data_IF_125413948043
#
_entry.id   IF_125413948043
#
_cell.length_a   1.000
_cell.length_b   1.000
_cell.length_c   1.000
_cell.angle_alpha   90.00
_cell.angle_beta   90.00
_cell.angle_gamma   90.00
#
_symmetry.space_group_name_H-M   'P 1'
#
loop_
_entity.id
_entity.type
_entity.pdbx_description
1 polymer ?
#
# COMPACT_ATOMS: atom_id res chain seq x y z
N UNK A 1 -14.40 7.43 9.21
CA UNK A 1 -15.13 8.22 9.29
C UNK A 1 -16.94 8.04 9.37
N UNK A 2 -17.48 6.93 9.32
CA UNK A 2 -18.78 6.60 9.60
C UNK A 2 -19.05 7.05 11.27
N UNK A 3 -18.10 7.26 11.92
CA UNK A 3 -18.08 7.37 13.48
C UNK A 3 -18.06 8.75 13.09
N UNK A 4 -17.58 9.37 12.61
CA UNK A 4 -17.39 10.64 12.49
C UNK A 4 -18.15 11.44 11.45
N UNK A 5 -19.29 10.57 10.67
CA UNK A 5 -20.25 11.08 10.45
C UNK A 5 -21.32 11.29 11.44
N UNK A 6 -21.18 10.27 12.31
CA UNK A 6 -22.58 10.37 13.60
C UNK A 6 -22.09 11.58 13.98
N UNK A 7 -21.05 12.39 14.43
CA UNK A 7 -20.75 13.42 15.16
C UNK A 7 -21.26 14.46 14.15
N UNK A 8 -20.31 14.93 12.95
CA UNK A 8 -20.73 15.91 12.39
C UNK A 8 -20.96 15.47 10.89
N UNK A 9 -22.70 15.51 10.61
CA UNK A 9 -23.01 15.03 9.52
C UNK A 9 -23.02 15.91 8.10
N UNK A 10 -22.70 17.11 8.69
CA UNK A 10 -22.53 18.38 7.47
C UNK A 10 -20.93 18.82 6.95
N UNK A 11 -20.17 17.63 7.77
CA UNK A 11 -18.41 17.83 7.18
C UNK A 11 -18.59 17.53 6.16
N UNK A 12 -18.43 17.65 5.22
CA UNK A 12 -17.92 17.30 3.27
C UNK A 12 -16.92 16.30 3.24
N UNK A 13 -16.01 16.65 3.64
CA UNK A 13 -14.54 15.61 3.84
C UNK A 13 -14.84 14.57 4.18
N UNK A 14 -15.61 14.65 5.14
CA UNK A 14 -16.14 13.54 5.66
C UNK A 14 -16.55 11.57 4.67
N UNK A 15 -17.70 12.77 4.38
CA UNK A 15 -17.70 11.86 3.07
C UNK A 15 -17.01 11.61 1.36
N UNK A 16 -16.01 12.28 1.52
CA UNK A 16 -14.95 12.61 0.61
C UNK A 16 -13.73 11.52 1.09
N UNK A 17 -13.61 11.65 2.52
CA UNK A 17 -12.74 10.41 2.85
C UNK A 17 -13.84 8.72 2.88
N UNK A 18 -14.60 9.06 3.16
CA UNK A 18 -15.33 7.63 2.97
C UNK A 18 -15.55 7.14 1.19
N UNK A 19 -15.38 7.81 0.46
CA UNK A 19 -15.20 7.68 -0.96
C UNK A 19 -14.06 7.20 -1.50
N UNK A 20 -13.21 7.81 -0.98
CA UNK A 20 -11.51 7.84 -1.42
C UNK A 20 -11.47 6.37 -0.64
N UNK A 21 -11.70 5.98 0.61
CA UNK A 21 -10.87 4.58 1.55
C UNK A 21 -12.03 3.75 0.96
N UNK A 22 -12.53 3.49 0.04
CA UNK A 22 -13.38 2.34 -0.81
C UNK A 22 -13.05 2.45 -2.13
N UNK A 23 -12.02 3.45 -2.40
CA UNK A 23 -11.65 3.68 -4.00
C UNK A 23 -10.51 2.78 -4.48
N UNK A 24 -9.97 2.88 -5.63
CA UNK A 24 -8.73 2.15 -5.81
C UNK A 24 -7.53 2.68 -5.46
N UNK A 25 -6.92 2.13 -5.19
CA UNK A 25 -4.91 2.12 -4.54
C UNK A 25 -4.50 1.59 -5.00
N UNK A 26 -2.78 1.74 -5.07
CA UNK A 26 -2.12 0.80 -5.70
C UNK A 26 -1.92 -0.53 -5.40
N UNK A 27 -2.16 -0.88 -4.37
CA UNK A 27 -2.35 -2.69 -3.38
C UNK A 27 -3.61 -3.35 -3.86
N UNK A 28 -4.94 -2.44 -4.16
CA UNK A 28 -6.33 -2.95 -4.53
C UNK A 28 -7.09 -2.52 -5.52
N UNK A 29 -7.72 -2.42 -6.30
CA UNK A 29 -8.26 -1.92 -7.20
C UNK A 29 -9.69 -1.28 -6.81
N UNK A 30 -10.33 -2.00 -5.96
CA UNK A 30 -11.54 -1.57 -5.02
C UNK A 30 -11.32 -2.48 -3.96
N UNK A 31 -11.84 -1.55 -2.65
CA UNK A 31 -12.13 -2.73 -1.71
C UNK A 31 -12.84 -3.84 -1.39
N UNK A 32 -12.72 -4.83 -1.31
CA UNK A 32 -13.34 -5.83 -1.04
C UNK A 32 -14.55 -5.99 -0.30
N UNK A 33 -14.63 -4.56 0.29
CA UNK A 33 -15.96 -4.41 1.12
C UNK A 33 -16.21 -2.61 1.32
N UNK A 34 -17.20 -2.24 1.16
CA UNK A 34 -18.76 -3.42 0.84
C UNK A 34 -18.77 -3.98 -0.25
N UNK A 35 -19.67 -4.87 -0.54
CA UNK A 35 -19.69 -5.73 -1.62
C UNK A 35 -20.16 -4.96 -2.77
N UNK A 36 -20.62 -3.81 -2.53
CA UNK A 36 -21.07 -3.03 -4.13
C UNK A 36 -20.03 -1.39 -3.95
N UNK A 37 -18.38 -1.47 -3.98
CA UNK A 37 -17.63 -0.52 -3.42
C UNK A 37 -17.95 0.44 -4.45
N UNK A 38 -17.98 0.94 -5.69
CA UNK A 38 -18.66 1.50 -6.63
C UNK A 38 -19.83 2.54 -6.27
N UNK A 39 -20.64 1.84 -6.47
CA UNK A 39 -22.02 2.19 -5.56
C UNK A 39 -22.12 2.75 -4.17
N UNK A 40 -21.27 2.24 -3.18
CA UNK A 40 -20.97 2.90 -2.21
C UNK A 40 -19.89 4.16 -2.14
N UNK A 41 -19.41 4.01 -2.88
CA UNK A 41 -18.42 5.33 -3.35
C UNK A 41 -18.96 6.51 -3.61
N UNK A 42 -20.25 5.91 -4.96
CA UNK A 42 -20.58 6.68 -5.53
C UNK A 42 -21.38 7.35 -4.79
N UNK A 43 -22.19 6.58 -3.71
CA UNK A 43 -23.36 7.96 -3.09
C UNK A 43 -22.55 8.50 -1.93
N UNK A 44 -21.41 8.26 -0.97
CA UNK A 44 -20.32 8.84 -0.31
C UNK A 44 -20.34 10.31 -1.37
N UNK A 45 -19.41 10.08 -2.23
CA UNK A 45 -18.92 11.73 -3.00
C UNK A 45 -20.14 12.57 -3.24
N UNK A 46 -21.57 11.62 -3.56
CA UNK A 46 -22.53 12.32 -4.05
C UNK A 46 -22.95 13.25 -2.96
N UNK A 47 -22.94 12.71 -1.49
CA UNK A 47 -23.09 13.55 -0.22
C UNK A 47 -22.30 14.35 0.02
N UNK A 48 -20.72 14.22 -0.11
CA UNK A 48 -20.07 15.18 -0.11
C UNK A 48 -20.08 16.47 -1.24
N UNK A 49 -20.30 16.20 -2.41
CA UNK A 49 -21.10 17.55 -3.60
C UNK A 49 -22.15 18.17 -3.20
N UNK A 50 -23.17 17.20 -1.97
CA UNK A 50 -24.68 17.99 -1.73
C UNK A 50 -23.93 18.96 -0.56
N UNK A 51 -22.95 19.02 0.22
CA UNK A 51 -22.37 19.63 1.28
C UNK A 51 -21.17 20.83 0.75
N UNK A 52 -21.16 21.04 -0.56
CA UNK A 52 -19.86 21.59 -1.03
C UNK A 52 -19.82 23.10 -0.31
N UNK A 53 -21.39 23.59 -0.15
CA UNK A 53 -21.14 24.94 0.44
C UNK A 53 -20.48 25.19 1.95
N UNK A 54 -20.34 24.14 2.69
CA UNK A 54 -19.58 24.01 4.10
C UNK A 54 -18.10 23.83 3.94
N UNK A 55 -17.70 23.40 2.31
CA UNK A 55 -16.44 23.24 2.18
C UNK A 55 -15.33 24.49 1.73
N UNK A 56 -13.82 24.33 2.11
CA UNK A 56 -13.70 25.53 1.86
C UNK A 56 -12.77 25.09 -0.18
N UNK A 57 -12.28 26.27 -0.47
CA UNK A 57 -11.73 25.98 -1.89
C UNK A 57 -11.15 25.03 -1.95
N UNK A 58 -9.96 24.56 -1.48
CA UNK A 58 -9.12 23.59 -1.56
C UNK A 58 -9.99 21.87 -1.51
N UNK A 59 -10.53 21.92 -0.71
CA UNK A 59 -11.55 20.85 0.00
C UNK A 59 -12.78 20.56 -1.12
N UNK A 60 -13.12 21.83 -2.04
CA UNK A 60 -14.11 21.84 -2.83
C UNK A 60 -13.54 21.20 -4.34
N UNK A 61 -12.07 21.60 -4.26
CA UNK A 61 -11.42 20.79 -5.42
C UNK A 61 -11.10 19.76 -5.80
N UNK A 62 -10.89 18.99 -3.99
CA UNK A 62 -10.33 17.61 -3.77
C UNK A 62 -11.66 16.90 -4.11
N UNK A 63 -12.84 17.37 -3.79
CA UNK A 63 -14.06 16.44 -3.53
C UNK A 63 -14.44 16.37 -5.19
N UNK A 64 -14.93 17.63 -6.01
CA UNK A 64 -15.21 17.54 -7.31
C UNK A 64 -13.90 17.10 -8.80
N UNK A 65 -12.55 16.72 -7.97
CA UNK A 65 -11.78 16.08 -8.86
C UNK A 65 -12.55 14.35 -8.03
N UNK A 66 -12.23 14.01 -7.24
CA UNK A 66 -12.61 12.38 -6.74
C UNK A 66 -14.29 12.02 -6.97
N UNK A 67 -15.03 12.95 -7.37
CA UNK A 67 -16.32 13.24 -8.14
C UNK A 67 -16.35 12.20 -9.56
N UNK A 68 -15.34 12.70 -10.14
CA UNK A 68 -14.92 12.21 -11.70
C UNK A 68 -14.71 10.82 -11.49
N UNK A 69 -14.13 10.01 -10.81
CA UNK A 69 -13.37 8.70 -10.43
C UNK A 69 -15.02 7.83 -10.73
N UNK A 70 -15.81 8.55 -9.67
CA UNK A 70 -17.67 7.66 -10.03
C UNK A 70 -18.43 8.20 -10.56
N UNK A 71 -18.13 9.18 -11.23
CA UNK A 71 -19.61 9.57 -12.62
C UNK A 71 -19.32 8.70 -14.00
N UNK A 72 -20.01 7.69 -13.67
CA UNK A 72 -20.39 6.35 -14.80
C UNK A 72 -20.91 7.32 -15.88
N UNK A 73 -21.90 8.29 -15.17
CA UNK A 73 -23.02 8.69 -16.62
C UNK A 73 -22.15 9.69 -17.17
N UNK A 74 -21.19 10.34 -16.60
CA UNK A 74 -20.11 11.04 -17.94
C UNK A 74 -19.16 10.48 -18.62
N UNK A 75 -18.51 9.44 -17.78
CA UNK A 75 -17.64 9.07 -18.28
C UNK A 75 -17.88 6.94 -18.15
N UNK A 76 -18.56 6.25 -19.02
CA UNK A 76 -18.76 5.23 -18.78
C UNK A 76 -17.77 4.48 -18.54
N UNK A 77 -16.61 4.72 -19.37
CA UNK A 77 -15.33 3.24 -18.90
C UNK A 77 -14.41 3.60 -17.62
N UNK A 78 -14.08 2.75 -17.07
CA UNK A 78 -13.11 2.55 -15.80
C UNK A 78 -12.07 2.90 -15.75
N UNK A 79 -11.29 3.06 -17.03
CA UNK A 79 -9.82 3.61 -17.12
C UNK A 79 -9.95 5.17 -17.80
N UNK A 80 -10.72 5.20 -18.12
CA UNK A 80 -11.00 6.52 -18.60
C UNK A 80 -11.63 7.65 -17.57
N UNK A 81 -12.21 6.78 -16.76
CA UNK A 81 -12.41 7.45 -15.54
C UNK A 81 -11.19 7.76 -14.62
N UNK A 82 -9.99 6.85 -14.05
CA UNK A 82 -9.13 6.92 -13.55
C UNK A 82 -8.00 7.49 -14.72
N UNK A 83 -7.55 8.13 -15.60
CA UNK A 83 -6.96 8.95 -16.17
C UNK A 83 -7.63 10.16 -16.19
N UNK A 84 -9.04 10.64 -16.19
CA UNK A 84 -10.00 12.10 -15.70
C UNK A 84 -9.78 12.46 -14.85
N UNK A 85 -9.86 11.20 -13.37
CA UNK A 85 -9.40 11.75 -12.26
C UNK A 85 -7.69 11.46 -11.90
N UNK A 86 -6.47 11.31 -12.48
CA UNK A 86 -5.34 11.55 -12.52
C UNK A 86 -5.19 12.62 -12.58
N UNK A 87 -5.70 13.14 -14.23
CA UNK A 87 -5.49 14.88 -14.65
C UNK A 87 -6.31 15.74 -13.90
N UNK A 88 -6.72 15.20 -13.35
CA UNK A 88 -7.82 16.42 -12.39
C UNK A 88 -6.93 16.86 -11.46
N UNK A 89 -6.63 15.45 -10.44
CA UNK A 89 -5.59 15.36 -9.53
C UNK A 89 -4.02 16.33 -9.55
N UNK A 90 -3.63 15.84 -11.22
CA UNK A 90 -2.16 16.98 -11.36
C UNK A 90 -2.70 18.22 -11.47
N UNK A 91 -3.80 18.58 -12.10
CA UNK A 91 -4.52 20.12 -11.69
C UNK A 91 -4.30 20.63 -10.39
N UNK A 92 -4.92 19.43 -9.13
CA UNK A 92 -4.66 20.11 -8.04
C UNK A 92 -3.15 20.15 -7.72
N UNK A 93 -2.30 19.55 -7.98
CA UNK A 93 -0.72 18.92 -7.26
C UNK A 93 0.21 20.86 -8.07
N UNK A 94 -0.54 20.95 -8.83
CA UNK A 94 -0.29 22.30 -9.83
C UNK A 94 -0.78 23.72 -8.82
N UNK A 95 -1.60 23.88 -8.48
CA UNK A 95 -2.88 24.55 -7.82
C UNK A 95 -1.98 24.82 -5.95
N UNK A 96 -1.55 23.92 -5.84
CA UNK A 96 -1.79 23.53 -4.57
C UNK A 96 -0.21 22.61 -4.03
N UNK A 97 0.37 23.07 -4.97
CA UNK A 97 2.17 22.47 -5.24
C UNK A 97 2.73 22.08 -3.87
N UNK A 98 2.66 23.05 -2.55
CA UNK A 98 3.29 22.45 -1.21
C UNK A 98 2.44 22.03 -0.74
N UNK A 99 1.22 21.56 -0.68
CA UNK A 99 0.54 20.63 0.32
C UNK A 99 0.81 19.02 -0.10
N UNK A 100 1.36 18.12 1.04
CA UNK A 100 1.82 16.78 0.90
C UNK A 100 0.57 15.87 0.78
N UNK A 101 -0.58 16.29 0.84
CA UNK A 101 -1.68 15.48 0.93
C UNK A 101 -2.54 15.68 -0.64
N UNK A 102 -2.01 16.88 -1.45
CA UNK A 102 -2.24 17.01 -2.70
C UNK A 102 -1.56 16.07 -3.60
N UNK A 103 -0.38 16.59 -3.06
CA UNK A 103 1.10 15.84 -4.06
C UNK A 103 0.60 14.58 -3.65
N UNK A 104 0.62 13.83 -2.64
CA UNK A 104 0.39 12.32 -2.51
C UNK A 104 -1.02 11.98 -2.89
N UNK A 105 -1.87 12.41 -3.17
CA UNK A 105 -3.10 11.90 -3.93
C UNK A 105 -3.27 12.05 -5.83
N UNK A 106 -1.92 13.03 -6.35
CA UNK A 106 -1.56 13.04 -7.19
C UNK A 106 -0.97 11.72 -7.85
N UNK A 107 0.09 11.58 -7.00
CA UNK A 107 1.13 10.01 -6.97
C UNK A 107 0.37 8.85 -7.00
N UNK A 108 -0.86 8.64 -5.92
CA UNK A 108 -1.70 7.94 -6.09
C UNK A 108 -2.25 7.59 -7.09
N UNK A 109 -3.16 8.75 -7.14
CA UNK A 109 -4.17 8.10 -8.52
C UNK A 109 -3.15 8.46 -10.14
N UNK A 110 -2.11 8.31 -10.28
CA UNK A 110 -0.72 7.67 -11.44
C UNK A 110 -0.19 6.50 -10.99
N UNK A 111 -0.68 6.08 -9.61
CA UNK A 111 0.15 4.89 -9.30
C UNK A 111 -1.42 3.81 -9.96
N UNK A 112 -1.97 4.33 -9.47
CA UNK A 112 -3.68 3.43 -9.85
C UNK A 112 -3.91 3.18 -11.23
N UNK A 113 -3.39 3.69 -12.51
CA UNK A 113 -3.43 3.72 -13.66
C UNK A 113 -2.79 2.52 -13.68
N UNK A 114 -1.01 2.62 -13.69
CA UNK A 114 -0.07 1.38 -14.17
C UNK A 114 0.12 0.93 -12.78
N UNK A 115 -0.56 -0.08 -11.90
CA UNK A 115 0.21 -1.23 -10.90
C UNK A 115 0.90 -1.72 -11.10
N UNK A 116 1.98 -0.94 -10.34
CA UNK A 116 3.36 -1.57 -10.23
C UNK A 116 4.04 -1.47 -11.88
N UNK A 117 3.95 -1.11 -12.82
CA UNK A 117 4.39 -0.79 -13.89
C UNK A 117 5.11 0.51 -14.08
N UNK A 118 5.67 1.16 -13.41
CA UNK A 118 6.01 2.43 -13.33
C UNK A 118 7.28 3.00 -14.64
N UNK A 119 8.11 1.42 -14.75
CA UNK A 119 9.21 1.23 -14.57
C UNK A 119 9.07 0.80 -16.29
N UNK A 120 10.11 1.20 -17.27
CA UNK A 120 10.91 -0.26 -18.50
C UNK A 120 11.89 -1.26 -17.86
N UNK A 121 12.11 -2.22 -18.39
CA UNK A 121 12.77 -3.28 -17.77
C UNK A 121 14.15 -2.78 -18.07
N UNK A 122 14.80 -1.84 -18.70
CA UNK A 122 16.11 -1.15 -19.18
C UNK A 122 15.99 -0.14 -17.79
N UNK A 123 15.25 0.04 -16.90
CA UNK A 123 14.80 1.53 -15.50
C UNK A 123 14.09 2.41 -16.47
N UNK A 124 14.09 2.29 -17.79
CA UNK A 124 13.77 3.84 -18.12
C UNK A 124 11.99 4.56 -17.76
N UNK A 125 11.90 5.50 -17.49
CA UNK A 125 10.76 5.79 -16.37
C UNK A 125 9.51 5.72 -17.49
N UNK A 126 8.66 5.22 -17.76
CA UNK A 126 7.36 5.43 -18.10
C UNK A 126 6.39 6.62 -17.53
N UNK A 127 5.93 7.08 -19.03
CA UNK A 127 4.74 8.66 -18.45
C UNK A 127 4.89 9.81 -17.87
N UNK A 128 4.69 9.25 -16.62
CA UNK A 128 4.60 10.71 -15.39
C UNK A 128 5.28 10.06 -14.46
N UNK A 129 6.30 9.19 -14.48
CA UNK A 129 7.24 8.46 -13.23
C UNK A 129 7.58 9.38 -12.88
N UNK A 130 8.54 9.93 -13.42
CA UNK A 130 9.74 11.20 -13.91
C UNK A 130 9.13 12.45 -12.95
N UNK A 131 8.10 12.87 -13.34
CA UNK A 131 7.21 13.94 -12.47
C UNK A 131 6.66 13.65 -11.30
N UNK A 132 6.11 12.52 -11.11
CA UNK A 132 5.47 12.63 -9.87
C UNK A 132 6.61 12.21 -9.21
N UNK A 133 7.68 11.37 -9.04
CA UNK A 133 8.61 11.59 -8.25
C UNK A 133 9.08 12.83 -7.92
N UNK A 134 9.36 13.20 -8.72
CA UNK A 134 9.66 14.91 -8.42
C UNK A 134 9.21 15.55 -7.56
N UNK A 135 7.86 15.57 -8.12
CA UNK A 135 6.86 16.08 -6.86
C UNK A 135 6.71 15.20 -5.88
N UNK A 136 6.54 14.21 -5.13
CA UNK A 136 7.27 13.83 -4.04
C UNK A 136 8.71 14.14 -3.20
N UNK A 137 9.38 14.25 -4.11
CA UNK A 137 10.80 14.39 -3.49
C UNK A 137 10.44 16.21 -2.72
N UNK A 138 9.66 16.90 -4.39
CA UNK A 138 9.46 18.77 -3.94
C UNK A 138 8.78 18.70 -2.35
N UNK A 139 7.69 18.03 -2.22
CA UNK A 139 6.85 18.29 -0.71
C UNK A 139 7.76 17.83 0.54
N UNK A 140 8.38 16.05 -0.07
CA UNK A 140 9.14 15.55 1.29
C UNK A 140 10.41 16.39 1.88
N UNK A 141 11.15 17.35 0.98
CA UNK A 141 12.35 18.26 1.38
C UNK A 141 11.22 19.38 2.37
N UNK A 142 10.26 19.48 2.16
CA UNK A 142 9.64 20.39 3.53
C UNK A 142 8.57 19.90 4.41
N UNK A 143 8.24 18.43 4.05
CA UNK A 143 7.82 17.57 4.82
C UNK A 143 7.81 16.57 4.96
N UNK A 144 9.32 16.41 5.15
CA UNK A 144 9.85 15.06 5.71
C UNK A 144 9.12 13.83 6.19
N UNK A 145 8.19 14.06 7.36
CA UNK A 145 7.58 12.85 8.06
C UNK A 145 6.31 12.88 7.48
N UNK A 146 5.92 13.84 6.48
CA UNK A 146 4.54 12.78 5.84
C UNK A 146 4.40 11.28 5.69
N UNK A 147 3.59 10.62 6.11
CA UNK A 147 3.77 9.27 5.76
C UNK A 147 2.93 9.42 4.76
N UNK A 148 2.12 9.49 4.27
CA UNK A 148 1.74 9.41 2.64
C UNK A 148 2.25 9.22 1.31
N UNK A 149 3.33 10.36 1.91
CA UNK A 149 4.11 10.96 0.26
C UNK A 149 5.57 10.10 0.84
N UNK A 150 5.83 9.51 2.12
CA UNK A 150 7.15 8.54 2.04
C UNK A 150 6.62 7.24 1.50
N UNK A 151 5.60 6.57 1.91
CA UNK A 151 4.99 5.30 1.39
C UNK A 151 4.86 5.34 -0.11
N UNK A 152 4.31 6.50 -0.50
CA UNK A 152 4.29 6.73 -2.37
C UNK A 152 5.50 6.48 -3.08
N UNK A 153 6.36 7.42 -2.39
CA UNK A 153 7.44 7.23 -2.87
C UNK A 153 8.65 6.24 -2.77
N UNK A 154 8.11 5.09 -1.48
CA UNK A 154 9.07 3.90 -1.81
C UNK A 154 8.37 3.29 -3.08
N UNK A 155 7.50 2.94 -2.94
CA UNK A 155 6.67 2.11 -3.79
C UNK A 155 6.67 2.24 -5.10
N UNK A 156 7.14 3.81 -5.98
CA UNK A 156 7.32 4.31 -7.11
C UNK A 156 8.41 3.67 -7.27
N UNK A 157 9.87 4.08 -6.38
CA UNK A 157 10.93 3.91 -6.64
C UNK A 157 11.64 2.47 -6.27
N UNK A 158 10.94 1.76 -5.82
CA UNK A 158 11.39 0.28 -5.29
C UNK A 158 11.60 -0.65 -6.61
N UNK A 159 11.35 -0.46 -7.66
CA UNK A 159 11.56 -0.96 -9.24
C UNK A 159 12.16 0.01 -9.91
N UNK A 160 12.79 1.49 -9.50
CA UNK A 160 13.83 1.70 -10.30
C UNK A 160 15.39 1.14 -10.23
N UNK A 161 15.80 2.03 -11.16
CA UNK A 161 17.65 1.53 -10.98
C UNK A 161 18.20 2.87 -9.79
N UNK A 162 17.71 3.50 -9.38
CA UNK A 162 18.17 4.17 -8.50
C UNK A 162 17.18 4.27 -7.08
N UNK A 163 17.16 3.06 -6.37
CA UNK A 163 16.13 3.05 -5.42
C UNK A 163 16.13 3.41 -3.90
N UNK A 164 17.97 4.23 -3.99
CA UNK A 164 18.54 4.73 -2.77
C UNK A 164 17.78 6.25 -2.88
N UNK A 165 17.31 6.77 -3.76
CA UNK A 165 16.64 7.62 -3.53
C UNK A 165 15.50 7.98 -2.43
N UNK A 166 14.68 6.78 -2.32
CA UNK A 166 13.86 6.77 -1.48
C UNK A 166 14.36 5.69 -0.03
N UNK A 167 15.91 6.37 0.07
CA UNK A 167 16.27 5.62 1.37
C UNK A 167 15.63 6.23 2.61
N UNK A 168 16.14 7.83 2.27
CA UNK A 168 15.08 8.78 3.69
C UNK A 168 14.26 8.72 3.57
N UNK A 169 13.37 8.24 3.08
CA UNK A 169 11.63 7.65 2.98
C UNK A 169 11.81 6.70 3.97
N UNK A 170 12.15 5.57 3.43
CA UNK A 170 12.59 4.00 4.12
C UNK A 170 12.43 4.08 5.89
N UNK A 171 13.88 5.33 5.52
CA UNK A 171 13.87 5.68 7.58
C UNK A 171 13.14 6.07 8.19
N UNK A 172 12.32 7.14 7.45
CA UNK A 172 11.48 7.71 8.66
C UNK A 172 10.73 7.03 8.85
N UNK A 173 9.89 6.69 7.54
CA UNK A 173 8.29 5.85 7.30
C UNK A 173 7.81 5.29 8.54
N UNK A 174 8.71 4.05 9.28
CA UNK A 174 7.81 3.47 10.34
C UNK A 174 7.81 4.40 11.66
N UNK A 175 8.40 5.21 12.16
CA UNK A 175 8.31 6.42 13.01
C UNK A 175 7.03 7.18 12.61
N UNK A 176 6.44 7.23 11.45
CA UNK A 176 5.23 8.19 11.20
C UNK A 176 4.00 7.48 11.68
N UNK A 177 4.15 5.92 11.29
CA UNK A 177 2.59 5.43 11.74
C UNK A 177 3.08 3.89 12.59
N UNK A 178 4.09 3.74 13.49
CA UNK A 178 4.36 2.38 14.03
C UNK A 178 3.50 1.67 14.46
N UNK A 179 2.11 2.25 14.27
CA UNK A 179 1.09 0.92 14.59
C UNK A 179 0.30 -0.06 13.67
N UNK A 180 0.74 0.25 12.18
CA UNK A 180 0.21 -0.44 11.36
C UNK A 180 1.20 -1.25 10.57
N UNK A 181 1.22 -2.20 10.36
CA UNK A 181 2.10 -3.36 9.97
C UNK A 181 2.35 -2.96 8.90
N UNK A 182 1.33 -2.85 7.79
CA UNK A 182 2.02 -2.15 6.51
C UNK A 182 2.65 -1.31 6.15
N UNK A 183 2.58 -0.38 7.07
CA UNK A 183 3.58 1.19 7.12
C UNK A 183 5.15 0.53 7.63
N UNK A 184 5.34 -0.37 8.64
CA UNK A 184 6.27 -0.82 9.48
C UNK A 184 6.67 -1.64 8.23
N UNK A 185 6.43 -2.77 7.96
CA UNK A 185 7.09 -3.37 6.52
C UNK A 185 7.61 -2.34 5.39
N UNK A 186 7.18 -1.52 4.88
CA UNK A 186 7.54 -0.50 3.47
C UNK A 186 8.81 -0.14 3.35
N UNK A 187 9.25 0.26 4.53
CA UNK A 187 11.13 0.47 4.67
C UNK A 187 11.66 -0.86 3.94
N UNK A 188 11.22 -2.26 3.79
CA UNK A 188 11.66 -3.21 3.62
C UNK A 188 12.42 -3.53 1.87
N UNK A 189 11.27 -2.33 1.14
CA UNK A 189 11.09 -2.57 0.03
C UNK A 189 12.69 -1.54 -0.67
N UNK A 190 12.79 -0.83 -0.15
CA UNK A 190 14.17 -0.25 -0.96
C UNK A 190 15.47 -0.76 0.52
N UNK A 191 15.60 -1.29 1.23
CA UNK A 191 16.68 -2.24 1.89
C UNK A 191 16.97 -3.02 1.48
N UNK A 192 16.39 -3.79 1.09
CA UNK A 192 16.34 -5.02 0.43
C UNK A 192 17.14 -4.49 -1.54
N UNK A 193 16.62 -3.53 -1.79
CA UNK A 193 17.25 -2.94 -3.01
C UNK A 193 18.36 -2.69 -2.92
N UNK A 194 18.94 -1.97 -1.78
CA UNK A 194 20.49 -1.46 -1.28
C UNK A 194 21.16 -2.14 -0.53
N UNK A 195 21.13 -3.43 -0.10
CA UNK A 195 21.54 -4.63 0.38
C UNK A 195 21.73 -4.34 2.24
N UNK A 196 20.66 -3.48 2.24
CA UNK A 196 20.15 -3.29 4.09
C UNK A 196 19.61 -4.39 4.53
N UNK A 197 20.07 -5.45 4.02
CA UNK A 197 19.18 -6.73 4.33
C UNK A 197 18.60 -6.79 6.05
N UNK A 198 19.54 -6.59 6.92
CA UNK A 198 19.29 -6.51 8.44
C UNK A 198 17.94 -5.40 8.69
N UNK A 199 17.88 -4.95 8.28
CA UNK A 199 16.98 -3.51 8.43
C UNK A 199 15.74 -4.11 7.86
N UNK A 200 15.74 -5.06 6.41
CA UNK A 200 14.84 -5.14 6.09
C UNK A 200 14.27 -6.55 6.76
N UNK A 201 15.06 -7.29 7.91
CA UNK A 201 14.42 -8.17 8.62
C UNK A 201 14.01 -7.67 9.73
N UNK A 202 14.85 -6.71 10.50
CA UNK A 202 13.99 -6.38 11.29
C UNK A 202 12.79 -5.23 11.27
N UNK A 203 12.63 -4.89 10.12
CA UNK A 203 12.01 -4.10 10.10
C UNK A 203 10.21 -5.25 9.52
N UNK A 204 10.47 -6.10 8.83
CA UNK A 204 9.20 -6.87 8.24
C UNK A 204 9.30 -8.15 10.23
N UNK A 205 9.76 -8.23 10.87
CA UNK A 205 9.44 -8.95 12.45
C UNK A 205 8.99 -8.10 13.37
N UNK A 206 8.98 -6.28 12.90
CA UNK A 206 8.10 -5.55 13.73
C UNK A 206 6.72 -5.68 13.38
N UNK A 207 6.83 -5.61 11.79
CA UNK A 207 5.50 -5.65 10.89
C UNK A 207 4.62 -6.43 11.74
N UNK A 208 5.28 -7.75 11.18
CA UNK A 208 4.79 -9.19 11.90
C UNK A 208 4.40 -8.86 13.28
N UNK A 209 4.79 -8.16 14.35
CA UNK A 209 4.57 -7.79 15.77
C UNK A 209 3.61 -7.20 16.04
N UNK A 210 3.38 -5.97 15.03
CA UNK A 210 2.67 -5.15 14.78
C UNK A 210 1.01 -5.46 14.90
N UNK A 211 1.06 -6.43 13.85
CA UNK A 211 0.10 -6.74 13.12
C UNK A 211 -0.89 -7.70 14.14
N UNK A 212 -0.20 -8.65 14.74
CA UNK A 212 -0.60 -9.67 15.76
C UNK A 212 -0.72 -8.96 17.08
N UNK A 213 -0.24 -7.56 17.32
CA UNK A 213 -0.80 -6.84 18.50
C UNK A 213 -2.32 -6.01 17.94
N UNK A 214 -2.51 -5.98 16.73
CA UNK A 214 -3.90 -5.12 16.54
C UNK A 214 -4.98 -5.72 16.62
N UNK A 215 -4.87 -7.24 15.79
CA UNK A 215 -5.60 -8.69 15.76
C UNK A 215 -5.75 -9.07 17.44
N UNK A 216 -4.94 -9.19 18.47
CA UNK A 216 -5.15 -8.99 19.65
C UNK A 216 -6.13 -8.12 20.34
N UNK A 217 -5.70 -6.75 20.07
CA UNK A 217 -7.08 -5.54 20.57
C UNK A 217 -8.70 -5.38 19.68
N UNK A 218 -8.03 -6.25 18.78
CA UNK A 218 -9.18 -6.05 17.73
C UNK A 218 -10.30 -7.51 18.11
N UNK A 219 -9.51 -8.30 18.48
CA UNK A 219 -9.91 -10.32 18.39
C UNK A 219 -11.33 -10.17 18.04
N UNK A 220 -12.26 -10.16 19.55
CA UNK A 220 -13.88 -10.66 19.33
C UNK A 220 -14.57 -9.87 19.00
N UNK A 221 -14.22 -8.47 18.41
CA UNK A 221 -14.87 -7.21 18.23
C UNK A 221 -15.68 -7.46 16.66
N UNK A 222 -16.48 -6.89 16.49
CA UNK A 222 -17.20 -7.06 15.22
C UNK A 222 -16.43 -5.65 14.83
N UNK A 223 -15.51 -6.25 13.78
CA UNK A 223 -14.70 -5.05 12.94
C UNK A 223 -16.11 -4.33 11.93
N UNK A 224 -16.40 -3.23 12.25
CA UNK A 224 -16.86 -2.26 11.30
C UNK A 224 -16.04 -2.40 10.24
N UNK A 225 -16.71 -2.37 8.48
CA UNK A 225 -16.12 -3.01 7.82
C UNK A 225 -15.38 -1.70 7.30
N UNK A 226 -14.01 -1.59 7.64
CA UNK A 226 -13.45 -0.44 7.55
C UNK A 226 -11.94 -0.92 6.71
N UNK A 227 -12.03 -0.83 5.42
CA UNK A 227 -10.77 -1.14 5.08
C UNK A 227 -10.45 -1.93 4.19
N UNK A 228 -9.81 -2.36 3.13
CA UNK A 228 -9.60 -3.13 2.00
C UNK A 228 -9.43 -4.43 2.04
N UNK A 229 -9.11 -4.77 3.58
CA UNK A 229 -8.40 -6.01 4.01
C UNK A 229 -9.36 -6.76 4.83
N UNK A 230 -9.90 -7.63 5.54
CA UNK A 230 -10.62 -8.54 6.94
C UNK A 230 -9.28 -8.00 7.50
N UNK A 231 -9.12 -7.71 8.66
CA UNK A 231 -8.12 -8.06 9.57
C UNK A 231 -8.00 -9.50 9.69
N UNK A 232 -7.13 -10.50 9.34
CA UNK A 232 -6.65 -11.30 9.49
C UNK A 232 -5.12 -11.47 9.35
N UNK A 233 -5.00 -12.69 9.99
CA UNK A 233 -3.37 -13.16 10.45
C UNK A 233 -2.74 -13.62 8.88
N UNK A 234 -3.81 -14.31 8.10
CA UNK A 234 -3.54 -14.33 6.70
C UNK A 234 -3.45 -13.45 5.42
N UNK A 235 -3.01 -12.38 5.79
CA UNK A 235 -3.10 -11.36 4.75
C UNK A 235 -1.74 -10.36 4.25
N UNK A 236 -1.65 -9.68 5.65
CA UNK A 236 -0.24 -8.68 5.54
C UNK A 236 0.93 -9.72 5.90
N UNK A 237 0.38 -10.58 7.10
CA UNK A 237 1.77 -11.53 7.78
C UNK A 237 2.89 -12.20 6.71
N UNK A 238 1.79 -12.96 6.11
CA UNK A 238 2.71 -13.89 4.71
C UNK A 238 3.62 -13.09 3.91
N UNK A 239 3.06 -11.66 3.78
CA UNK A 239 3.91 -11.18 2.95
C UNK A 239 4.89 -10.44 3.37
N UNK A 240 5.21 -9.91 4.72
CA UNK A 240 6.16 -9.55 5.27
C UNK A 240 7.32 -10.70 5.71
N UNK A 241 7.01 -12.07 6.11
CA UNK A 241 7.74 -13.01 6.51
C UNK A 241 8.55 -13.61 5.18
N UNK A 242 7.62 -13.54 3.91
CA UNK A 242 8.21 -13.58 2.92
C UNK A 242 9.79 -12.61 2.24
N UNK A 243 9.53 -11.66 2.75
CA UNK A 243 10.51 -10.49 2.68
C UNK A 243 11.84 -11.38 3.68
N UNK A 244 11.04 -11.63 4.77
CA UNK A 244 12.37 -11.88 5.93
C UNK A 244 13.29 -13.03 5.25
N UNK A 245 12.21 -14.38 4.96
CA UNK A 245 13.23 -14.97 4.18
C UNK A 245 13.73 -14.70 3.08
N UNK A 246 13.45 -14.23 2.17
CA UNK A 246 14.37 -13.64 1.20
C UNK A 246 15.75 -12.76 1.53
N UNK A 247 15.27 -11.94 2.71
CA UNK A 247 16.62 -10.85 3.05
C UNK A 247 17.69 -11.95 3.68
N UNK A 248 17.08 -12.82 4.32
CA UNK A 248 17.88 -13.73 4.93
C UNK A 248 18.15 -14.78 4.56
N UNK A 249 18.21 -15.01 2.88
CA UNK A 249 18.80 -16.06 2.18
C UNK A 249 19.29 -15.24 1.35
N UNK A 250 20.06 -14.63 1.08
CA UNK A 250 20.72 -13.25 0.09
C UNK A 250 21.72 -12.94 1.22
N UNK A 251 21.35 -12.57 2.69
CA UNK A 251 22.56 -12.19 3.55
C UNK A 251 23.21 -14.02 4.20
N UNK A 252 22.95 -14.91 3.65
CA UNK A 252 23.74 -16.26 4.25
C UNK A 252 22.88 -16.77 5.21
N UNK A 253 21.85 -15.77 6.20
CA UNK A 253 21.50 -16.85 7.02
C UNK A 253 20.83 -17.68 7.17
N UNK A 254 21.00 -19.00 7.18
CA UNK A 254 20.26 -20.10 7.28
C UNK A 254 19.11 -20.01 8.35
N UNK A 255 19.44 -19.57 9.63
CA UNK A 255 18.57 -20.35 10.94
C UNK A 255 17.51 -18.75 10.61
N UNK A 256 17.27 -17.57 10.02
CA UNK A 256 16.31 -16.59 10.08
C UNK A 256 15.73 -17.27 8.64
N UNK A 257 16.38 -17.93 7.70
CA UNK A 257 15.83 -18.27 6.36
C UNK A 257 14.82 -19.23 6.57
N UNK A 258 15.50 -20.20 7.50
CA UNK A 258 14.44 -21.44 7.11
C UNK A 258 13.51 -21.52 8.49
N UNK A 259 13.39 -21.01 9.51
CA UNK A 259 12.70 -20.31 10.52
C UNK A 259 11.14 -19.40 9.84
N UNK A 260 11.77 -18.21 9.08
CA UNK A 260 10.73 -17.59 8.13
C UNK A 260 9.85 -18.26 7.12
N UNK A 261 10.58 -19.52 6.52
CA UNK A 261 9.87 -20.45 5.68
C UNK A 261 8.92 -21.95 6.20
N UNK A 262 9.40 -21.64 7.32
CA UNK A 262 8.87 -22.95 8.19
C UNK A 262 7.25 -21.61 8.70
N UNK A 263 6.95 -20.84 8.84
CA UNK A 263 6.22 -19.79 9.78
C UNK A 263 5.21 -19.75 8.29
N UNK A 264 5.96 -19.20 6.87
CA UNK A 264 5.02 -19.09 5.79
C UNK A 264 4.48 -20.93 5.32
N UNK A 265 5.01 -21.57 5.64
CA UNK A 265 4.56 -23.08 5.53
C UNK A 265 3.27 -23.16 6.40
N UNK A 266 3.69 -23.21 7.50
CA UNK A 266 2.34 -22.96 8.93
C UNK A 266 1.03 -22.25 8.22
N UNK A 267 1.20 -21.03 7.35
CA UNK A 267 -0.12 -20.28 7.53
C UNK A 267 -0.79 -20.72 5.84
N UNK A 268 -0.26 -21.64 5.28
CA UNK A 268 -0.96 -22.08 4.05
C UNK A 268 -1.87 -22.96 4.28
N UNK A 269 -3.18 -22.73 3.48
CA UNK A 269 -4.17 -23.65 3.30
C UNK A 269 -3.58 -25.08 2.58
N UNK A 270 -3.88 -26.39 3.86
CA UNK A 270 -3.22 -27.37 2.96
C UNK A 270 -4.32 -28.68 1.81
N UNK A 271 -5.43 -27.46 1.94
CA UNK A 271 -6.67 -28.25 0.96
C UNK A 271 -6.72 -26.90 -0.63
N UNK A 272 -5.88 -25.98 -0.54
CA UNK A 272 -5.87 -24.65 -1.67
C UNK A 272 -4.32 -24.99 -1.96
N UNK A 273 -3.94 -26.58 -2.90
CA UNK A 273 -2.47 -26.55 -3.36
C UNK A 273 -2.88 -25.51 -5.02
N UNK A 274 -3.80 -25.74 -5.21
CA UNK A 274 -4.16 -25.18 -6.79
C UNK A 274 -3.62 -23.50 -6.87
N UNK A 275 -3.45 -22.56 -5.83
CA UNK A 275 -2.95 -21.43 -5.66
C UNK A 275 -1.59 -21.75 -5.63
N UNK A 276 -0.42 -20.65 -6.66
CA UNK A 276 0.24 -20.46 -6.50
C UNK A 276 1.12 -20.32 -5.26
N UNK A 277 0.79 -19.28 -4.27
CA UNK A 277 1.37 -19.00 -3.15
C UNK A 277 1.45 -20.24 -2.26
N UNK A 278 -0.15 -21.10 -2.21
CA UNK A 278 0.29 -22.25 -1.41
C UNK A 278 1.08 -23.56 -1.60
N UNK A 279 1.38 -22.81 -3.05
CA UNK A 279 2.58 -24.47 -3.40
C UNK A 279 4.24 -23.65 -3.11
N UNK A 280 4.02 -22.44 -3.43
CA UNK A 280 5.88 -21.94 -3.15
C UNK A 280 5.78 -21.87 -1.41
N UNK A 281 4.48 -21.41 -0.68
CA UNK A 281 4.77 -21.50 1.07
C UNK A 281 4.82 -23.06 1.59
N UNK A 282 4.25 -24.22 1.11
CA UNK A 282 4.66 -25.35 1.52
C UNK A 282 6.46 -25.80 0.87
N UNK A 283 6.70 -25.37 -0.78
CA UNK A 283 7.61 -25.62 -1.07
C UNK A 283 9.28 -25.10 -0.31
N UNK A 284 8.84 -23.97 0.69
CA UNK A 284 9.25 -23.26 1.18
C UNK A 284 10.98 -23.49 1.75
N UNK A 285 10.45 -24.42 2.67
CA UNK A 285 11.46 -25.41 3.63
C UNK A 285 12.45 -26.24 2.50
N UNK A 286 11.61 -26.56 2.11
CA UNK A 286 12.80 -27.61 0.97
C UNK A 286 13.54 -26.29 0.11
N UNK A 287 12.78 -25.42 -0.46
CA UNK A 287 13.76 -24.27 -1.26
C UNK A 287 15.25 -23.99 -0.64
N UNK A 288 14.86 -23.81 0.89
CA UNK A 288 15.71 -23.32 1.46
C UNK A 288 16.66 -23.91 1.96
N UNK A 289 16.81 -25.28 2.48
CA UNK A 289 17.20 -26.13 2.81
C UNK A 289 18.33 -26.62 1.01
N UNK A 290 17.51 -26.35 0.04
CA UNK A 290 18.58 -26.56 -1.44
C UNK A 290 19.26 -25.72 -1.32
N UNK A 291 19.13 -24.29 -1.27
CA UNK A 291 19.77 -23.05 -1.46
C UNK A 291 21.12 -23.11 -0.23
N UNK A 292 20.93 -23.62 0.87
CA UNK A 292 22.05 -23.94 1.65
C UNK A 292 22.90 -25.33 1.85
N UNK A 293 22.46 -26.13 0.83
CA UNK A 293 22.91 -27.35 0.63
C UNK A 293 22.92 -28.58 1.84
N UNK A 294 21.87 -28.19 2.56
CA UNK A 294 21.70 -29.20 3.21
C UNK A 294 20.88 -30.54 2.95
N UNK A 295 21.79 -31.30 2.27
CA UNK A 295 21.10 -32.29 1.88
C UNK A 295 21.09 -33.38 2.31
N UNK A 296 21.50 -33.91 3.72
CA UNK A 296 21.03 -34.48 4.81
C UNK A 296 19.95 -34.53 5.04
N UNK A 297 19.14 -33.26 4.89
CA UNK A 297 18.15 -32.88 5.68
C UNK A 297 16.76 -33.40 4.58
N UNK A 298 17.56 -33.06 3.10
CA UNK A 298 16.76 -33.48 2.28
C UNK A 298 16.28 -34.58 1.28
N UNK A 299 17.44 -35.55 2.03
CA UNK A 299 17.58 -37.01 1.91
C UNK A 299 16.89 -37.71 2.62
N UNK A 300 16.32 -37.26 3.73
CA UNK A 300 15.34 -38.00 4.83
C UNK A 300 14.53 -37.58 5.01
N UNK A 301 13.92 -36.37 4.15
CA UNK A 301 12.33 -36.34 4.57
C UNK A 301 11.41 -36.67 3.33
#
# INVERSE_FOLDING_TARGET
YQQAAIHDPNHPMIYWGMAHSIGPNPNSRYSGMPDDPKGEGLKAINKAMSLLENANPMERDMITALHILYDKESISDDGQRDIAYMNAADALQQKYSTDPDIVSLYAESYMNIGRWDYWEKDGTPKSATTKVANALERVLANNPNHTGANHLHIHLLEASQEPERALASADRLEATMPIVGHVVHMPAHIYVRVGQYNKAIDSNMRSVEVDAKFLNIWGDLPLPNIGTYPLSAKIHPPHAIDFIKYAATVQGNYAIAIDAAKKMEALMDPNNLNAVRAQTGFAGPWLINKIFGKWDILLNT
#
